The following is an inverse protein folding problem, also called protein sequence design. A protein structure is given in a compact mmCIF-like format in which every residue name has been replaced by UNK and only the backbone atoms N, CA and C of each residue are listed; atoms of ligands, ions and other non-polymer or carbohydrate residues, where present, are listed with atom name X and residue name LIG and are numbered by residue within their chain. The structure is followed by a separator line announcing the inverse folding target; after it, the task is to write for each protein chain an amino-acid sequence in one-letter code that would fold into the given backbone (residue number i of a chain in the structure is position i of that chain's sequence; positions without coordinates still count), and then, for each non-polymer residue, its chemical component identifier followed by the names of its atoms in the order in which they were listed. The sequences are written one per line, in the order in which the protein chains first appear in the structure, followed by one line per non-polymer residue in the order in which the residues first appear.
data_IF_958543578074
#
_entry.id   IF_958543578074
#
_cell.length_a   1.000
_cell.length_b   1.000
_cell.length_c   1.000
_cell.angle_alpha   90.00
_cell.angle_beta   90.00
_cell.angle_gamma   90.00
#
_symmetry.space_group_name_H-M   'P 1'
#
loop_
_entity.id
_entity.type
_entity.pdbx_description
1 polymer ?
#
# COMPACT_ATOMS: atom_id res chain seq x y z
N UNK A 1 -4.62 8.52 7.46
CA UNK A 1 -4.90 9.79 6.19
C UNK A 1 -5.95 8.35 5.33
N UNK A 2 -5.26 7.63 4.45
CA UNK A 2 -6.23 6.74 3.59
C UNK A 2 -7.47 6.04 3.86
N UNK A 3 -8.05 6.31 5.30
CA UNK A 3 -9.43 5.89 5.45
C UNK A 3 -10.26 7.30 6.10
N UNK A 4 -9.72 8.09 6.12
CA UNK A 4 -10.16 9.25 6.37
C UNK A 4 -11.62 9.30 5.02
N UNK A 5 -11.31 9.05 3.97
CA UNK A 5 -12.16 9.21 2.66
C UNK A 5 -13.16 8.09 3.02
N UNK A 6 -13.04 7.12 3.48
CA UNK A 6 -13.76 5.87 4.07
C UNK A 6 -15.08 6.26 5.34
N UNK A 7 -14.77 7.37 5.68
CA UNK A 7 -15.25 7.87 6.93
C UNK A 7 -15.15 6.92 8.45
N UNK A 8 -13.19 6.34 8.14
CA UNK A 8 -13.09 5.76 9.14
C UNK A 8 -11.71 6.00 9.65
N UNK A 9 -10.95 5.74 10.88
CA UNK A 9 -10.28 6.14 11.51
C UNK A 9 -9.82 7.07 12.50
N UNK A 10 -8.39 7.58 12.69
CA UNK A 10 -8.61 8.85 13.79
C UNK A 10 -8.63 10.10 13.31
N UNK A 11 -8.91 10.76 11.86
CA UNK A 11 -8.93 11.70 11.47
C UNK A 11 -9.93 11.79 11.17
N UNK A 12 -11.05 13.18 11.98
CA UNK A 12 -12.13 13.60 11.68
C UNK A 12 -12.77 14.86 11.16
N UNK A 13 -11.51 15.89 10.94
CA UNK A 13 -11.47 16.84 10.52
C UNK A 13 -10.62 17.03 9.48
N UNK A 14 -10.75 18.00 8.13
CA UNK A 14 -10.01 18.24 7.44
C UNK A 14 -8.33 18.78 8.27
N UNK A 15 -8.84 19.48 8.54
CA UNK A 15 -8.12 20.40 9.50
C UNK A 15 -6.55 19.03 9.76
N UNK A 16 -7.19 18.28 10.39
CA UNK A 16 -6.35 17.43 10.79
C UNK A 16 -5.63 16.12 9.91
N UNK A 17 -6.16 16.72 8.92
CA UNK A 17 -5.66 15.44 7.42
C UNK A 17 -4.02 16.34 6.91
N UNK A 18 -4.36 17.78 6.82
CA UNK A 18 -3.68 18.68 6.59
C UNK A 18 -2.18 18.29 7.20
N UNK A 19 -2.43 18.71 8.78
CA UNK A 19 -1.12 18.64 9.96
C UNK A 19 -0.70 17.52 9.73
N UNK A 20 -1.26 16.33 9.50
CA UNK A 20 -0.65 15.30 9.35
C UNK A 20 -0.38 14.90 8.17
N UNK A 21 -0.39 15.78 7.42
CA UNK A 21 0.29 15.98 5.61
C UNK A 21 1.43 16.65 6.10
N UNK A 22 1.68 17.68 6.74
CA UNK A 22 2.71 17.90 7.20
C UNK A 22 3.96 17.65 7.76
N UNK A 23 3.47 17.05 8.94
CA UNK A 23 4.29 16.09 9.65
C UNK A 23 4.80 14.94 8.89
N UNK A 24 3.86 14.00 7.93
CA UNK A 24 4.55 13.72 7.11
C UNK A 24 5.66 13.63 6.26
N UNK A 25 5.59 15.20 5.51
CA UNK A 25 6.52 16.17 4.89
C UNK A 25 8.09 16.21 5.72
N UNK A 26 7.88 16.78 6.92
CA UNK A 26 8.85 17.22 8.03
C UNK A 26 9.58 15.43 8.08
N UNK A 27 8.99 14.53 8.23
CA UNK A 27 9.58 13.17 8.48
C UNK A 27 10.63 12.65 6.98
N UNK A 28 9.78 13.17 5.95
CA UNK A 28 10.52 12.94 4.76
C UNK A 28 11.97 13.41 4.65
N UNK A 29 11.92 14.87 5.18
CA UNK A 29 13.06 15.40 4.96
C UNK A 29 13.96 15.15 5.95
N UNK A 30 13.75 14.45 7.35
CA UNK A 30 14.86 13.52 8.25
C UNK A 30 14.98 12.44 7.68
N UNK A 31 14.47 12.34 7.12
CA UNK A 31 14.92 10.49 6.48
C UNK A 31 15.92 11.04 5.00
N UNK A 32 15.48 12.04 4.11
CA UNK A 32 16.54 12.19 3.49
C UNK A 32 17.74 12.66 3.74
N UNK A 33 17.80 13.08 5.25
CA UNK A 33 19.66 13.60 6.00
C UNK A 33 19.97 12.22 6.39
N UNK A 34 19.11 11.46 6.70
CA UNK A 34 19.39 10.10 7.37
C UNK A 34 20.26 9.41 6.11
N UNK A 35 19.42 9.43 5.27
CA UNK A 35 19.72 8.26 3.68
C UNK A 35 20.99 8.98 3.28
N UNK A 36 21.12 10.12 3.00
CA UNK A 36 22.63 11.03 2.56
C UNK A 36 23.79 10.76 3.65
N UNK A 37 23.46 10.54 5.01
CA UNK A 37 24.73 10.07 5.67
C UNK A 37 24.79 8.78 5.48
N UNK A 38 23.95 7.60 5.42
CA UNK A 38 24.00 6.26 5.44
C UNK A 38 25.38 5.87 3.34
N UNK A 39 24.36 6.76 2.62
CA UNK A 39 25.29 7.05 1.17
C UNK A 39 26.74 7.23 1.63
N UNK A 40 27.13 8.26 2.15
CA UNK A 40 28.54 9.08 2.93
C UNK A 40 29.50 7.89 3.44
N UNK A 41 28.79 7.17 3.94
CA UNK A 41 29.43 6.30 4.68
C UNK A 41 29.63 4.77 4.05
N UNK A 42 28.53 4.68 3.19
CA UNK A 42 28.98 3.65 2.28
C UNK A 42 30.03 3.41 1.11
N UNK A 43 30.38 2.35 0.50
CA UNK A 43 31.90 2.70 -0.35
C UNK A 43 30.95 2.72 -1.82
N UNK A 44 31.99 3.47 -2.88
CA UNK A 44 31.13 4.02 -3.81
C UNK A 44 30.88 2.44 -5.18
N UNK A 45 29.53 2.55 -4.89
CA UNK A 45 28.60 1.29 -5.81
C UNK A 45 27.24 2.11 -6.81
N UNK A 46 26.76 0.90 -7.77
CA UNK A 46 25.71 1.62 -7.78
C UNK A 46 24.52 1.56 -6.52
N UNK A 47 24.65 0.94 -5.74
CA UNK A 47 23.77 0.92 -4.19
C UNK A 47 23.69 2.31 -4.11
N UNK A 48 25.25 2.90 -3.86
CA UNK A 48 25.29 4.37 -3.34
C UNK A 48 24.14 5.39 -3.96
N UNK A 49 24.19 5.39 -5.37
CA UNK A 49 23.67 6.18 -6.20
C UNK A 49 22.11 6.22 -5.82
N UNK A 50 21.90 5.04 -6.28
CA UNK A 50 20.49 4.48 -5.57
C UNK A 50 19.80 4.94 -4.52
N UNK A 51 21.00 5.44 -3.32
CA UNK A 51 20.21 5.87 -2.00
C UNK A 51 20.16 7.02 -2.51
N UNK A 52 20.98 7.82 -2.63
CA UNK A 52 20.94 9.41 -3.03
C UNK A 52 19.83 9.46 -4.19
N UNK A 53 19.62 8.85 -5.36
CA UNK A 53 18.70 9.24 -5.88
C UNK A 53 17.27 9.04 -5.72
N UNK A 54 17.13 8.23 -4.70
CA UNK A 54 15.74 8.22 -3.79
C UNK A 54 15.52 8.70 -2.78
N UNK A 55 16.33 9.11 -2.50
CA UNK A 55 17.05 10.40 -0.83
C UNK A 55 16.09 11.81 -2.00
N UNK A 56 17.09 11.90 -2.97
CA UNK A 56 17.00 13.29 -3.75
C UNK A 56 15.04 13.26 -3.94
N UNK A 57 14.41 11.72 -4.45
CA UNK A 57 13.03 11.65 -4.88
C UNK A 57 11.64 12.05 -3.28
N UNK A 58 12.65 11.58 -2.52
CA UNK A 58 11.80 11.94 -1.31
C UNK A 58 12.13 13.19 -0.94
N UNK A 59 12.78 13.69 -1.31
CA UNK A 59 12.75 15.56 -0.73
C UNK A 59 11.85 16.04 -1.55
N UNK A 60 11.82 15.48 -2.57
CA UNK A 60 10.66 16.57 -3.81
C UNK A 60 9.69 16.13 -3.59
N UNK A 61 9.05 14.85 -3.31
CA UNK A 61 7.78 14.66 -2.47
C UNK A 61 7.58 15.22 -1.51
N UNK A 62 8.12 15.44 -0.52
CA UNK A 62 7.84 16.16 0.59
C UNK A 62 7.70 17.39 0.42
N UNK A 63 8.79 18.19 -0.69
CA UNK A 63 8.16 19.36 -0.65
C UNK A 63 6.77 19.73 -1.12
N UNK A 64 6.56 18.57 -2.75
CA UNK A 64 5.36 19.03 -3.47
C UNK A 64 4.12 19.03 -2.02
N UNK A 65 4.25 17.79 -1.17
CA UNK A 65 2.98 17.97 0.05
C UNK A 65 3.15 18.97 0.69
N UNK A 66 4.22 19.51 0.93
CA UNK A 66 4.13 20.82 1.60
C UNK A 66 3.45 21.57 1.59
N UNK A 67 3.39 22.13 -0.28
CA UNK A 67 3.07 22.83 -0.98
C UNK A 67 1.35 22.74 -1.07
N UNK A 68 0.98 21.25 -1.72
CA UNK A 68 -0.65 20.69 -1.66
C UNK A 68 -0.90 21.05 -0.29
N UNK A 69 -0.19 20.82 1.20
CA UNK A 69 -1.04 20.87 2.03
C UNK A 69 -0.80 22.24 2.51
N UNK A 70 -0.48 23.60 2.13
CA UNK A 70 -0.45 25.27 2.24
C UNK A 70 -1.77 25.48 1.09
N UNK A 71 -2.22 24.70 0.22
CA UNK A 71 -3.20 25.30 -0.73
C UNK A 71 -4.30 25.47 -0.38
N UNK A 72 -4.90 26.25 0.73
CA UNK A 72 -6.54 26.67 1.02
C UNK A 72 -7.64 25.51 0.22
N UNK A 73 -7.84 24.48 1.34
CA UNK A 73 -9.24 24.18 0.49
C UNK A 73 -10.14 25.04 0.83
N UNK A 74 -10.43 25.89 -0.43
CA UNK A 74 -11.97 26.86 -0.40
C UNK A 74 -12.99 26.15 0.14
N UNK A 75 -13.79 26.06 1.14
CA UNK A 75 -14.37 25.76 1.82
C UNK A 75 -16.18 27.01 1.07
N UNK A 76 -16.19 26.92 0.28
CA UNK A 76 -17.62 27.78 -0.74
C UNK A 76 -18.28 27.26 0.28
N UNK A 77 -18.98 27.57 1.32
CA UNK A 77 -20.56 27.58 1.70
C UNK A 77 -21.64 28.59 0.57
N UNK A 78 -22.04 27.98 -0.61
CA UNK A 78 -22.85 28.38 -1.24
C UNK A 78 -24.24 27.70 -0.98
N UNK A 79 -25.15 28.69 -0.45
CA UNK A 79 -26.61 27.97 0.43
C UNK A 79 -26.61 27.14 0.85
N UNK A 80 -27.97 26.50 0.63
CA UNK A 80 -28.10 25.81 1.90
C UNK A 80 -27.98 24.06 1.53
N UNK A 81 -26.82 23.71 0.36
CA UNK A 81 -25.80 22.67 -0.09
C UNK A 81 -24.91 22.93 -0.07
N UNK A 82 -24.17 21.85 1.02
CA UNK A 82 -22.55 21.44 1.03
C UNK A 82 -22.14 21.14 -0.04
N UNK A 83 -21.55 21.87 -1.06
CA UNK A 83 -20.61 21.09 -2.51
C UNK A 83 -19.14 21.55 -2.36
N UNK A 84 -18.73 20.06 -1.62
CA UNK A 84 -17.39 19.78 -1.19
C UNK A 84 -16.34 20.18 -1.93
N UNK A 85 -15.90 21.16 -2.75
CA UNK A 85 -14.84 21.14 -3.11
C UNK A 85 -13.41 20.72 -1.81
N UNK A 86 -13.75 20.33 -0.87
CA UNK A 86 -12.33 20.11 0.03
C UNK A 86 -12.39 18.72 -0.20
N UNK A 87 -13.06 17.88 -0.66
CA UNK A 87 -13.10 15.91 -1.35
C UNK A 87 -11.87 16.08 -2.17
N UNK A 88 -11.72 16.74 -3.16
CA UNK A 88 -10.78 16.51 -4.14
C UNK A 88 -9.34 16.79 -3.80
N UNK A 89 -9.56 18.31 -3.06
CA UNK A 89 -8.35 18.45 -2.69
C UNK A 89 -7.13 17.37 -1.27
N UNK A 90 -8.59 16.87 -0.68
CA UNK A 90 -8.11 15.95 0.20
C UNK A 90 -7.32 14.57 -0.95
N UNK A 91 -8.51 14.12 -1.36
CA UNK A 91 -7.64 13.05 -2.51
C UNK A 91 -6.26 13.09 -2.94
N UNK A 92 -6.35 14.08 -3.34
CA UNK A 92 -4.81 15.03 -4.21
C UNK A 92 -3.76 14.61 -2.93
N UNK A 93 -3.99 15.25 -2.21
CA UNK A 93 -3.23 15.48 -0.15
C UNK A 93 -3.12 13.54 -0.44
N UNK A 94 -3.97 12.64 -0.12
CA UNK A 94 -3.77 11.56 0.04
C UNK A 94 -2.75 10.36 -0.94
N UNK A 95 -2.90 10.98 -2.28
CA UNK A 95 -2.65 10.34 -3.26
C UNK A 95 -0.98 10.67 -3.16
N UNK A 96 -0.34 12.19 -3.16
CA UNK A 96 1.02 12.83 -2.69
C UNK A 96 1.61 11.76 -1.69
N UNK A 97 0.81 12.01 -0.40
CA UNK A 97 1.06 10.93 0.62
C UNK A 97 1.51 9.56 0.39
N UNK A 98 0.93 9.18 -0.36
CA UNK A 98 1.38 8.04 -0.90
C UNK A 98 2.35 7.68 -2.28
N UNK A 99 2.45 8.55 -3.05
CA UNK A 99 4.06 8.86 -3.76
C UNK A 99 4.94 8.87 -3.21
N UNK A 100 4.90 9.96 -2.04
CA UNK A 100 6.01 10.08 -1.03
C UNK A 100 6.34 8.41 -0.11
N UNK A 101 5.33 7.80 -0.05
CA UNK A 101 6.07 6.76 1.31
C UNK A 101 6.23 5.81 -0.20
N UNK A 102 6.06 5.49 -1.27
CA UNK A 102 6.44 4.86 -2.19
C UNK A 102 8.01 4.79 -2.07
N UNK A 103 8.40 6.41 -2.36
CA UNK A 103 10.03 6.44 -2.62
C UNK A 103 10.62 6.24 -1.37
N UNK A 104 9.90 6.81 -0.35
CA UNK A 104 10.70 6.10 1.24
C UNK A 104 10.32 4.83 1.31
N UNK A 105 10.07 3.83 1.00
CA UNK A 105 10.08 2.03 0.78
C UNK A 105 11.08 2.20 0.14
N UNK A 106 11.18 2.65 -1.42
CA UNK A 106 12.64 2.09 -2.10
C UNK A 106 14.14 3.03 -1.25
N UNK A 107 13.94 3.96 -1.24
CA UNK A 107 15.33 4.65 -0.29
C UNK A 107 15.34 3.87 1.35
N UNK A 108 14.57 3.84 1.76
CA UNK A 108 15.05 2.55 2.87
C UNK A 108 15.53 1.32 2.41
N UNK A 109 14.99 0.23 1.42
CA UNK A 109 15.46 -0.54 1.06
C UNK A 109 17.08 -0.60 0.88
N UNK A 110 16.95 0.68 -0.14
CA UNK A 110 18.87 1.05 -1.26
C UNK A 110 19.75 0.92 0.22
N UNK A 111 19.00 2.06 1.43
CA UNK A 111 19.73 2.17 2.47
C UNK A 111 20.06 1.41 3.36
N UNK A 112 19.28 0.06 3.33
CA UNK A 112 19.43 -1.00 4.03
C UNK A 112 20.86 -1.71 3.40
N UNK A 113 20.60 -2.15 2.34
CA UNK A 113 21.98 -2.68 1.19
C UNK A 113 22.75 -1.77 1.82
N UNK A 114 22.98 -0.44 1.39
CA UNK A 114 24.47 0.32 1.80
C UNK A 114 24.63 0.27 3.13
N UNK A 115 24.03 -0.13 3.78
CA UNK A 115 24.52 0.06 5.57
C UNK A 115 25.30 -1.62 5.72
N UNK A 116 24.52 -2.33 5.49
CA UNK A 116 24.63 -3.46 5.78
C UNK A 116 25.54 -4.37 4.46
N UNK A 117 26.08 -4.66 3.11
CA UNK A 117 26.98 -5.08 2.21
C UNK A 117 27.98 -4.10 1.97
N UNK A 118 27.88 -2.94 1.55
CA UNK A 118 28.61 -1.87 1.28
C UNK A 118 29.23 -0.67 1.82
N UNK A 119 29.54 -0.96 3.14
CA UNK A 119 29.84 -0.09 4.37
C UNK A 119 31.25 0.01 4.44
N UNK A 120 31.82 1.28 4.37
CA UNK A 120 33.38 1.20 4.31
C UNK A 120 34.16 0.51 5.83
N UNK A 121 35.43 -0.38 5.27
CA UNK A 121 35.51 -0.81 6.66
C UNK A 121 36.35 0.39 7.33
N UNK A 122 36.97 0.92 7.01
CA UNK A 122 37.55 2.39 7.95
C UNK A 122 36.79 2.92 8.98
N UNK A 123 35.38 2.64 8.70
CA UNK A 123 34.70 3.27 9.60
C UNK A 123 34.40 2.92 11.06
N UNK A 124 35.42 2.70 11.83
CA UNK A 124 35.40 2.63 13.26
C UNK A 124 33.81 2.81 14.06
N UNK A 125 33.15 3.60 13.42
CA UNK A 125 32.04 3.99 14.31
C UNK A 125 31.01 3.42 14.01
N UNK A 126 29.90 3.11 15.55
CA UNK A 126 29.45 2.46 15.39
C UNK A 126 28.07 2.37 14.43
N UNK A 127 27.36 1.49 13.85
CA UNK A 127 26.19 1.50 13.33
C UNK A 127 25.08 2.71 13.45
N UNK A 128 25.02 3.62 12.67
CA UNK A 128 24.06 4.75 12.70
C UNK A 128 22.59 4.31 13.53
N UNK A 129 22.00 3.18 12.15
CA UNK A 129 20.83 2.92 12.62
C UNK A 129 21.02 0.86 12.61
N UNK A 130 20.40 0.71 13.61
CA UNK A 130 20.03 -0.92 13.79
C UNK A 130 18.89 -0.95 12.95
N UNK A 131 19.24 -2.49 12.31
CA UNK A 131 18.14 -2.66 11.57
C UNK A 131 17.27 -3.52 12.15
N UNK A 132 16.16 -4.10 12.61
CA UNK A 132 14.75 -4.69 12.64
C UNK A 132 14.10 -5.68 11.96
N UNK A 133 14.11 -6.36 11.18
CA UNK A 133 13.85 -7.21 10.31
C UNK A 133 12.50 -8.57 10.45
N UNK A 134 11.72 -8.33 10.27
CA UNK A 134 10.53 -10.06 10.64
C UNK A 134 11.04 -10.27 8.90
N UNK A 135 10.77 -11.49 9.92
CA UNK A 135 10.96 -12.67 7.96
C UNK A 135 9.92 -12.22 7.04
N UNK A 136 9.79 -12.53 5.88
CA UNK A 136 8.76 -12.58 5.26
C UNK A 136 7.69 -13.73 5.43
N UNK A 137 6.22 -13.17 4.93
CA UNK A 137 5.16 -14.27 5.17
C UNK A 137 5.87 -14.99 4.33
N UNK A 138 5.25 -16.25 4.42
CA UNK A 138 5.09 -17.61 3.74
C UNK A 138 4.16 -17.27 2.58
N UNK A 139 4.71 -17.16 1.34
CA UNK A 139 3.66 -16.79 0.13
C UNK A 139 3.24 -18.79 0.25
N UNK A 140 1.67 -18.54 0.01
CA UNK A 140 0.92 -20.12 0.06
C UNK A 140 1.20 -20.83 -1.27
N UNK A 141 1.88 -22.08 -1.56
CA UNK A 141 2.40 -22.63 -2.59
C UNK A 141 1.63 -22.84 -3.49
N UNK A 142 -0.04 -22.72 -3.25
CA UNK A 142 -1.24 -23.04 -3.63
C UNK A 142 -2.08 -22.43 -3.23
N UNK A 143 -2.45 -21.27 -4.42
CA UNK A 143 -4.28 -20.65 -4.33
C UNK A 143 -5.15 -21.69 -4.37
N UNK A 144 -5.64 -21.96 -3.10
CA UNK A 144 -7.06 -22.77 -3.62
C UNK A 144 -7.88 -21.96 -4.16
N UNK A 145 -8.29 -22.46 -5.33
CA UNK A 145 -9.43 -22.09 -6.16
C UNK A 145 -10.19 -21.70 -5.24
N UNK A 146 -10.69 -20.14 -5.09
CA UNK A 146 -11.54 -19.80 -4.47
C UNK A 146 -13.03 -20.28 -5.33
N UNK A 147 -13.65 -21.16 -4.63
CA UNK A 147 -15.22 -21.18 -5.26
C UNK A 147 -15.86 -20.06 -5.22
N UNK A 148 -15.49 -19.09 -6.48
CA UNK A 148 -16.27 -18.56 -6.71
C UNK A 148 -17.92 -19.37 -6.71
N UNK A 149 -18.61 -18.61 -5.58
CA UNK A 149 -19.85 -19.20 -5.67
C UNK A 149 -20.80 -19.74 -6.51
N UNK A 150 -20.23 -21.05 -6.66
CA UNK A 150 -21.23 -21.84 -7.77
C UNK A 150 -22.93 -21.74 -7.33
N UNK A 151 -23.15 -20.70 -7.55
CA UNK A 151 -24.44 -20.60 -7.93
C UNK A 151 -25.07 -22.00 -8.61
N UNK A 152 -26.23 -22.58 -7.31
CA UNK A 152 -26.68 -23.83 -7.08
C UNK A 152 -27.41 -23.73 -8.56
N UNK A 153 -26.65 -24.62 -9.43
CA UNK A 153 -26.84 -24.54 -10.98
C UNK A 153 -27.39 -25.99 -10.48
N UNK A 154 -29.57 -25.78 -10.01
CA UNK A 154 -30.30 -26.77 -9.97
C UNK A 154 -30.59 -27.15 -11.63
N UNK A 155 -29.79 -28.53 -11.25
CA UNK A 155 -29.84 -29.03 -12.92
C UNK A 155 -31.49 -29.34 -12.73
N UNK A 156 -32.09 -28.49 -13.62
CA UNK A 156 -33.98 -29.00 -13.98
C UNK A 156 -33.93 -30.46 -14.65
N UNK A 157 -34.63 -31.30 -13.97
CA UNK A 157 -35.03 -32.95 -14.52
C UNK A 157 -34.33 -32.89 -15.38
N UNK A 158 -33.12 -33.99 -15.01
CA UNK A 158 -33.62 -35.32 -15.94
C UNK A 158 -34.07 -36.06 -14.91
N UNK A 159 -35.54 -36.58 -14.68
CA UNK A 159 -36.18 -38.13 -13.97
C UNK A 159 -35.44 -39.11 -14.50
N UNK A 160 -34.72 -39.82 -14.62
CA UNK A 160 -33.75 -40.71 -14.98
C UNK A 160 -34.54 -42.00 -14.02
N UNK A 161 -35.58 -43.15 -14.57
CA UNK A 161 -36.09 -43.84 -14.07
C UNK A 161 -35.42 -45.00 -13.62
N UNK A 162 -35.76 -45.16 -11.94
CA UNK A 162 -34.84 -46.13 -11.01
C UNK A 162 -34.30 -47.23 -12.43
N UNK A 163 -33.68 -47.96 -12.01
CA UNK A 163 -33.30 -49.02 -12.91
C UNK A 163 -33.92 -50.36 -12.38
N UNK A 164 -34.60 -50.21 -11.00
CA UNK A 164 -35.32 -51.31 -10.87
C UNK A 164 -36.88 -51.23 -11.53
N UNK A 165 -37.25 -49.88 -11.61
CA UNK A 165 -38.68 -49.98 -12.31
C UNK A 165 -38.57 -50.32 -13.92
N UNK A 166 -37.68 -50.21 -14.23
CA UNK A 166 -37.20 -50.25 -16.20
C UNK A 166 -37.28 -52.05 -15.95
N UNK A 167 -36.72 -53.04 -14.82
CA UNK A 167 -36.81 -54.33 -14.86
C UNK A 167 -38.32 -54.88 -14.62
N UNK A 168 -38.69 -54.04 -13.69
CA UNK A 168 -40.17 -54.70 -13.68
C UNK A 168 -41.00 -55.23 -14.98
N UNK A 169 -40.82 -53.99 -15.69
CA UNK A 169 -41.17 -54.03 -17.13
C UNK A 169 -41.31 -54.94 -17.73
N UNK A 170 -40.19 -55.96 -17.64
CA UNK A 170 -39.85 -56.84 -18.37
C UNK A 170 -40.46 -58.38 -17.96
N UNK A 171 -41.26 -58.22 -16.76
CA UNK A 171 -41.95 -59.51 -16.48
C UNK A 171 -43.25 -59.28 -16.48
N UNK A 172 -43.36 -59.49 -17.76
CA UNK A 172 -44.86 -59.67 -18.38
C UNK A 172 -45.61 -61.13 -17.58
N UNK A 173 -46.73 -60.99 -17.52
CA UNK A 173 -47.72 -61.64 -16.91
C UNK A 173 -47.42 -63.67 -17.85
N UNK A 174 -47.03 -64.61 -16.84
CA UNK A 174 -47.47 -65.93 -17.73
C UNK A 174 -48.85 -66.13 -17.91
N UNK A 175 -49.05 -65.85 -19.79
CA UNK A 175 -50.32 -67.01 -20.58
C UNK A 175 -49.88 -66.73 -21.64
#
# INVERSE_FOLDING_TARGET
MGLFTKGRGPLKRTKDVIETAQEIADCGKKLNSLAKQIGSESVKSATQNDVYSYAEQVNMYSHQLTIVSKVKADIQVVGDEFKVTGLESITTLIQNVKNLLNAVIQCVRSAYIASTKYRKPTSDALPRVQWVLAPPDKQPLFRPETKMNSSVIRRASERRPQPLQALNEFHGPNF
#
